data_IF_919350864240
#
_entry.id   IF_919350864240
#
_cell.length_a   1.000
_cell.length_b   1.000
_cell.length_c   1.000
_cell.angle_alpha   90.00
_cell.angle_beta   90.00
_cell.angle_gamma   90.00
#
_symmetry.space_group_name_H-M   'P 1'
#
loop_
_entity.id
_entity.type
_entity.pdbx_description
1 polymer ?
#
# COMPACT_ATOMS: atom_id res chain seq x y z
N UNK A 1 27.42 -51.35 12.73
CA UNK A 1 27.26 -50.02 13.19
C UNK A 1 27.80 -49.10 12.51
N UNK A 2 28.90 -48.69 11.86
CA UNK A 2 29.50 -47.71 11.25
C UNK A 2 29.16 -47.47 9.70
N UNK A 3 28.35 -47.94 9.06
CA UNK A 3 28.22 -47.69 7.67
C UNK A 3 27.12 -47.12 7.87
N UNK A 4 25.75 -47.56 8.36
CA UNK A 4 24.24 -47.61 8.64
C UNK A 4 24.79 -46.05 9.48
N UNK A 5 25.89 -45.60 10.47
CA UNK A 5 25.83 -44.09 10.90
C UNK A 5 26.39 -42.95 9.75
N UNK A 6 26.74 -43.60 8.51
CA UNK A 6 27.53 -42.71 7.76
C UNK A 6 26.80 -42.24 6.74
N UNK A 7 25.92 -43.24 6.09
CA UNK A 7 24.46 -43.40 5.62
C UNK A 7 23.15 -42.12 6.08
N UNK A 8 23.24 -42.74 7.19
CA UNK A 8 22.39 -41.57 8.17
C UNK A 8 23.04 -40.17 8.06
N UNK A 9 23.78 -40.25 8.65
CA UNK A 9 24.37 -38.43 8.72
C UNK A 9 24.43 -37.88 6.62
N UNK A 10 25.01 -38.69 5.88
CA UNK A 10 24.82 -38.28 4.57
C UNK A 10 23.32 -37.93 4.13
N UNK A 11 22.34 -38.62 4.31
CA UNK A 11 21.17 -38.60 4.28
C UNK A 11 20.92 -37.43 4.77
N UNK A 12 20.87 -36.85 6.73
CA UNK A 12 20.76 -35.76 6.70
C UNK A 12 21.22 -34.45 5.98
N UNK A 13 22.55 -34.75 5.71
CA UNK A 13 23.29 -33.63 5.17
C UNK A 13 22.87 -33.21 3.71
N UNK A 14 22.30 -34.25 3.32
CA UNK A 14 21.47 -33.60 1.88
C UNK A 14 20.37 -32.85 2.19
N UNK A 15 19.86 -33.36 3.03
CA UNK A 15 17.88 -32.98 3.12
C UNK A 15 18.56 -31.52 3.75
N UNK A 16 19.14 -31.47 4.90
CA UNK A 16 19.94 -29.88 5.46
C UNK A 16 20.05 -28.82 4.60
N UNK A 17 20.91 -29.15 3.48
CA UNK A 17 21.26 -28.71 2.56
C UNK A 17 19.75 -28.09 1.64
N UNK A 18 19.42 -29.05 0.88
CA UNK A 18 18.20 -29.18 0.40
C UNK A 18 17.04 -28.01 1.26
N UNK A 19 17.01 -28.43 2.30
CA UNK A 19 16.17 -27.64 3.18
C UNK A 19 16.50 -25.64 3.00
N UNK A 20 17.84 -26.17 3.53
CA UNK A 20 18.65 -24.64 3.34
C UNK A 20 18.35 -24.04 2.62
N UNK A 21 18.89 -24.49 0.76
CA UNK A 21 17.91 -23.85 -0.19
C UNK A 21 17.13 -23.01 -0.51
N UNK A 22 16.30 -24.45 -0.31
CA UNK A 22 14.55 -24.35 -0.68
C UNK A 22 14.35 -22.81 0.40
N UNK A 23 14.78 -22.87 1.58
CA UNK A 23 14.59 -21.32 2.51
C UNK A 23 14.85 -20.39 2.12
N UNK A 24 16.39 -20.47 1.66
CA UNK A 24 17.12 -19.05 0.83
C UNK A 24 16.31 -18.79 0.13
N UNK A 25 15.80 -19.30 -1.04
CA UNK A 25 14.72 -19.03 -2.60
C UNK A 25 13.68 -18.37 -1.75
N UNK A 26 13.06 -18.75 -1.06
CA UNK A 26 11.71 -18.69 -0.37
C UNK A 26 12.20 -17.34 0.09
N UNK A 27 12.64 -16.65 1.03
CA UNK A 27 13.48 -15.65 1.58
C UNK A 27 14.07 -14.43 1.02
N UNK A 28 14.96 -15.18 -0.07
CA UNK A 28 15.11 -14.01 -1.16
C UNK A 28 14.51 -13.31 -2.28
N UNK A 29 13.71 -14.38 -2.77
CA UNK A 29 12.82 -14.26 -4.71
C UNK A 29 11.37 -14.00 -3.84
N UNK A 30 10.77 -15.03 -2.87
CA UNK A 30 9.36 -15.20 -3.04
C UNK A 30 8.88 -14.01 -2.68
N UNK A 31 9.33 -13.85 -1.35
CA UNK A 31 8.85 -12.80 -0.08
C UNK A 31 8.86 -11.32 -0.97
N UNK A 32 9.93 -11.03 -1.77
CA UNK A 32 10.04 -9.30 -1.91
C UNK A 32 9.50 -9.44 -3.43
N UNK A 33 9.31 -10.73 -4.25
CA UNK A 33 8.26 -10.31 -5.68
C UNK A 33 7.04 -10.04 -5.21
N UNK A 34 6.27 -10.76 -4.29
CA UNK A 34 5.01 -10.86 -3.97
C UNK A 34 4.96 -8.99 -3.40
N UNK A 35 5.40 -8.47 -2.33
CA UNK A 35 5.30 -7.35 -2.12
C UNK A 35 5.74 -6.21 -3.56
N UNK A 36 6.98 -6.21 -4.25
CA UNK A 36 7.16 -5.81 -5.45
C UNK A 36 5.79 -5.45 -6.17
N UNK A 37 5.57 -6.07 -6.34
CA UNK A 37 4.09 -6.80 -7.47
C UNK A 37 2.79 -6.15 -6.50
N UNK A 38 2.65 -6.10 -5.73
CA UNK A 38 1.47 -5.47 -4.58
C UNK A 38 1.74 -3.59 -4.95
N UNK A 39 3.26 -3.60 -4.11
CA UNK A 39 3.27 -1.92 -4.64
C UNK A 39 3.05 -1.12 -5.78
N UNK A 40 3.44 -1.97 -7.00
CA UNK A 40 3.25 -1.49 -8.10
C UNK A 40 2.12 -1.25 -8.22
N UNK A 41 1.01 -2.25 -8.44
CA UNK A 41 -0.23 -2.51 -8.17
C UNK A 41 -1.00 -0.40 -7.16
N UNK A 42 -0.34 -0.80 -6.20
CA UNK A 42 -0.95 0.87 -5.65
C UNK A 42 -0.24 1.71 -6.08
N UNK A 43 0.78 1.32 -6.73
CA UNK A 43 1.66 2.90 -7.46
C UNK A 43 0.39 3.31 -8.55
N UNK A 44 0.32 2.66 -9.39
CA UNK A 44 -0.66 2.69 -10.26
C UNK A 44 -2.39 2.99 -9.76
N UNK A 45 -2.83 2.65 -8.96
CA UNK A 45 -4.36 2.63 -8.39
C UNK A 45 -4.04 4.39 -7.94
N UNK A 46 -2.88 4.65 -6.82
CA UNK A 46 -2.97 6.09 -6.53
C UNK A 46 -2.59 7.05 -7.19
N UNK A 47 -1.96 6.86 -8.01
CA UNK A 47 -2.04 7.75 -9.36
C UNK A 47 -3.18 8.18 -10.14
N UNK A 48 -4.11 6.90 -10.86
CA UNK A 48 -5.35 7.11 -11.28
C UNK A 48 -5.92 7.67 -9.95
N UNK A 49 -5.97 7.11 -8.75
CA UNK A 49 -6.64 8.59 -7.77
C UNK A 49 -6.60 9.65 -7.91
N UNK A 50 -5.15 9.93 -7.06
CA UNK A 50 -4.68 10.78 -7.49
C UNK A 50 -5.37 11.97 -8.46
N UNK A 51 -5.40 11.86 -9.61
CA UNK A 51 -5.78 12.65 -11.46
C UNK A 51 -7.34 12.58 -10.72
N UNK A 52 -8.09 11.54 -10.64
CA UNK A 52 -9.66 11.87 -10.33
C UNK A 52 -9.62 12.59 -9.36
N UNK A 53 -8.50 13.06 -7.93
CA UNK A 53 -9.57 14.05 -7.32
C UNK A 53 -8.80 14.97 -7.52
N UNK A 54 -7.66 15.14 -8.61
CA UNK A 54 -7.24 17.02 -8.79
C UNK A 54 -8.20 18.25 -8.76
N UNK A 55 -8.76 17.65 -9.51
CA UNK A 55 -10.27 19.13 -9.92
C UNK A 55 -10.71 19.69 -8.44
N UNK A 56 -10.97 18.51 -7.58
CA UNK A 56 -12.29 18.91 -6.34
C UNK A 56 -11.03 19.35 -5.39
N UNK A 57 -10.13 18.68 -5.21
CA UNK A 57 -8.63 19.19 -4.37
C UNK A 57 -8.16 20.73 -4.89
N UNK A 58 -8.44 21.36 -5.57
CA UNK A 58 -8.37 22.67 -6.40
C UNK A 58 -9.15 23.31 -6.34
N UNK A 59 -10.77 23.30 -6.09
CA UNK A 59 -11.89 23.68 -5.98
C UNK A 59 -12.09 23.67 -4.62
N UNK A 60 -11.28 22.95 -3.65
CA UNK A 60 -11.56 22.85 -1.91
C UNK A 60 -12.83 22.15 -1.72
N UNK A 61 -13.74 21.53 -2.30
CA UNK A 61 -14.57 20.59 -2.33
C UNK A 61 -14.43 19.09 -2.43
N UNK A 62 -12.97 18.29 -1.90
CA UNK A 62 -13.00 17.39 -2.47
C UNK A 62 -13.40 16.35 -0.98
N UNK A 63 -13.49 16.92 -0.05
CA UNK A 63 -14.35 16.05 1.36
C UNK A 63 -15.91 15.69 0.56
N UNK A 64 -16.53 16.87 0.38
CA UNK A 64 -18.15 17.09 0.19
C UNK A 64 -18.80 16.81 -1.48
N UNK A 65 -17.16 16.57 -2.15
CA UNK A 65 -17.38 15.88 -3.61
C UNK A 65 -17.58 14.80 -3.86
N UNK A 66 -17.92 14.72 -5.85
CA UNK A 66 -18.23 13.82 -5.74
C UNK A 66 -17.22 12.43 -5.92
N UNK A 67 -15.51 12.91 -5.90
CA UNK A 67 -14.45 11.59 -5.25
C UNK A 67 -15.22 11.26 -3.44
N UNK A 68 -15.05 11.74 -2.98
CA UNK A 68 -15.34 11.30 -1.57
C UNK A 68 -16.94 10.56 -1.32
N UNK A 69 -17.68 10.85 -2.66
CA UNK A 69 -18.74 9.79 -2.32
C UNK A 69 -18.36 8.51 -3.02
N UNK A 70 -17.47 8.38 -4.53
CA UNK A 70 -17.36 7.32 -4.99
C UNK A 70 -16.42 6.66 -4.50
N UNK A 71 -15.54 6.77 -3.60
CA UNK A 71 -14.54 6.10 -3.00
C UNK A 71 -15.36 5.55 -1.47
N UNK A 72 -16.58 6.04 -1.11
CA UNK A 72 -17.22 5.69 0.26
C UNK A 72 -18.21 4.74 -0.51
N UNK A 73 -18.51 4.58 -1.55
CA UNK A 73 -19.49 4.02 -2.33
C UNK A 73 -18.47 2.56 -2.74
N UNK A 74 -16.84 2.92 -3.14
CA UNK A 74 -16.46 2.09 -3.27
C UNK A 74 -16.29 0.66 -2.28
N UNK A 75 -15.86 1.27 -1.17
CA UNK A 75 -15.45 0.76 0.06
C UNK A 75 -16.74 -0.13 0.44
N UNK A 76 -17.91 0.29 0.37
CA UNK A 76 -19.59 -0.61 0.44
C UNK A 76 -19.52 -1.96 -0.71
N UNK A 77 -18.41 -1.88 -1.80
CA UNK A 77 -18.82 -2.73 -2.39
C UNK A 77 -18.62 -4.33 -2.27
N UNK A 78 -19.31 -5.33 -1.96
CA UNK A 78 -18.87 -6.49 -2.52
C UNK A 78 -18.57 -6.74 -3.88
N UNK A 79 -16.96 -7.04 -4.32
CA UNK A 79 -16.51 -7.26 -5.13
C UNK A 79 -16.96 -8.39 -6.38
N UNK A 80 -17.43 -9.92 -5.26
CA UNK A 80 -18.09 -10.72 -5.53
C UNK A 80 -16.75 -11.67 -6.03
N UNK A 81 -15.22 -11.18 -5.76
CA UNK A 81 -14.43 -11.95 -6.67
C UNK A 81 -13.87 -13.37 -5.82
N UNK A 82 -13.50 -13.96 -5.93
CA UNK A 82 -12.15 -15.19 -5.97
C UNK A 82 -11.06 -14.94 -6.32
N UNK A 83 -9.84 -14.57 -5.37
CA UNK A 83 -8.74 -15.05 -5.49
C UNK A 83 -8.23 -16.37 -5.30
N UNK A 84 -7.78 -16.86 -6.33
CA UNK A 84 -7.56 -18.39 -5.83
C UNK A 84 -8.35 -19.35 -5.16
N UNK A 85 -8.53 -19.60 -3.58
CA UNK A 85 -8.65 -19.99 -2.56
C UNK A 85 -9.80 -19.06 -1.63
N UNK A 86 -9.47 -17.61 -1.78
CA UNK A 86 -9.61 -16.91 -1.06
C UNK A 86 -10.99 -15.70 -1.75
N UNK A 87 -12.64 -15.65 -0.94
CA UNK A 87 -13.54 -14.99 -1.38
C UNK A 87 -13.17 -13.45 -1.17
N UNK A 88 -12.65 -12.33 -1.87
CA UNK A 88 -12.83 -10.61 -1.61
C UNK A 88 -14.20 -10.25 -1.67
N UNK A 89 -14.56 -9.81 -0.30
CA UNK A 89 -15.90 -9.45 -0.05
C UNK A 89 -16.00 -8.00 0.69
N UNK A 90 -14.89 -6.85 0.13
CA UNK A 90 -14.65 -5.63 0.76
C UNK A 90 -13.69 -5.51 -0.10
N UNK A 91 -13.26 -3.90 -0.50
CA UNK A 91 -12.29 -3.11 -0.90
C UNK A 91 -11.78 -2.50 0.55
N UNK A 92 -10.24 -3.06 0.29
CA UNK A 92 -9.66 -2.84 1.63
C UNK A 92 -8.77 -1.32 1.65
N UNK A 93 -9.13 -0.83 0.73
CA UNK A 93 -7.99 0.85 0.42
C UNK A 93 -8.64 1.50 1.42
N UNK A 94 -7.72 2.12 2.24
CA UNK A 94 -7.82 3.44 2.82
C UNK A 94 -7.26 4.65 1.99
N UNK A 95 -8.05 5.26 1.58
CA UNK A 95 -7.45 6.73 0.88
C UNK A 95 -7.43 7.69 1.90
N UNK A 96 -6.51 8.85 2.04
CA UNK A 96 -5.86 9.91 2.96
C UNK A 96 -5.97 10.89 1.42
N UNK A 97 -5.59 11.90 1.94
CA UNK A 97 -5.47 12.95 0.47
C UNK A 97 -4.86 14.42 1.15
N UNK A 98 -3.72 14.86 1.25
CA UNK A 98 -2.83 15.90 1.97
C UNK A 98 -3.39 17.14 0.99
N UNK A 99 -3.23 18.41 1.23
CA UNK A 99 -3.15 20.10 1.15
C UNK A 99 -1.39 19.58 0.67
N UNK A 100 -0.89 20.59 0.06
CA UNK A 100 0.64 21.17 -0.40
C UNK A 100 1.27 21.28 0.86
N UNK A 101 0.89 21.29 1.94
CA UNK A 101 1.66 21.41 3.28
C UNK A 101 1.18 20.27 4.18
N UNK A 102 0.97 18.96 3.13
CA UNK A 102 0.62 17.41 3.58
C UNK A 102 -0.19 17.70 4.96
N UNK A 103 -1.13 18.76 5.21
CA UNK A 103 -2.61 18.85 6.47
C UNK A 103 -3.85 17.66 6.00
N UNK A 104 -4.21 17.00 6.31
CA UNK A 104 -5.07 15.66 5.77
C UNK A 104 -6.63 16.43 5.75
N UNK A 105 -6.71 16.42 4.32
CA UNK A 105 -8.10 17.06 3.74
C UNK A 105 -9.57 16.29 3.69
N UNK A 106 -9.04 15.01 3.37
CA UNK A 106 -9.76 14.07 3.10
C UNK A 106 -9.09 12.71 4.10
N UNK A 107 -10.18 12.28 4.67
CA UNK A 107 -9.63 10.46 5.12
C UNK A 107 -11.04 9.79 5.04
N UNK A 108 -10.80 8.76 4.05
CA UNK A 108 -11.80 7.46 3.92
C UNK A 108 -12.64 6.54 4.83
N UNK A 109 -11.51 7.10 6.12
CA UNK A 109 -12.16 6.56 7.37
C UNK A 109 -12.59 7.46 8.43
N UNK A 110 -12.26 8.82 7.92
CA UNK A 110 -12.67 10.58 9.10
C UNK A 110 -11.80 10.40 10.62
N UNK A 111 -10.76 9.27 9.88
CA UNK A 111 -9.73 9.33 11.10
C UNK A 111 -9.10 10.77 11.55
N UNK A 112 -8.53 10.73 10.33
CA UNK A 112 -6.76 11.72 10.47
C UNK A 112 -7.14 12.66 9.96
N UNK A 113 -8.37 13.61 9.50
CA UNK A 113 -8.89 14.91 8.67
C UNK A 113 -8.56 15.93 9.85
N UNK A 114 -7.36 16.80 9.23
CA UNK A 114 -6.59 17.96 9.98
C UNK A 114 -5.95 17.48 10.47
N UNK A 115 -5.27 16.28 10.73
CA UNK A 115 -3.73 16.06 10.83
C UNK A 115 -2.73 16.78 10.21
N UNK A 116 -1.43 16.98 10.95
CA UNK A 116 -0.05 17.01 9.86
C UNK A 116 0.27 15.94 9.51
N UNK A 117 0.68 15.35 8.21
CA UNK A 117 1.37 14.38 7.88
C UNK A 117 2.20 14.37 6.77
N UNK A 118 2.90 16.03 6.88
CA UNK A 118 3.92 16.18 6.41
C UNK A 118 5.49 15.43 6.84
N UNK A 119 5.38 14.82 7.83
CA UNK A 119 6.62 14.16 8.19
C UNK A 119 6.41 12.76 8.27
N UNK A 120 5.53 11.84 7.34
CA UNK A 120 5.61 10.90 6.97
C UNK A 120 6.35 10.91 5.71
N UNK A 121 7.00 9.25 6.09
CA UNK A 121 7.88 9.36 4.69
C UNK A 121 7.22 9.31 3.22
N UNK A 122 5.98 8.38 3.11
CA UNK A 122 5.23 8.52 2.05
C UNK A 122 4.88 10.06 1.68
N UNK A 123 4.48 10.86 2.32
CA UNK A 123 3.79 12.30 2.19
C UNK A 123 5.45 13.30 1.88
N UNK A 124 6.11 12.94 2.62
CA UNK A 124 7.34 13.66 3.17
C UNK A 124 8.01 13.61 1.67
N UNK A 125 8.29 12.79 1.00
CA UNK A 125 9.03 12.36 -0.36
C UNK A 125 8.26 12.68 -1.51
N UNK A 126 6.79 12.46 -1.35
CA UNK A 126 5.66 12.90 -2.66
C UNK A 126 5.75 14.89 -2.47
N UNK A 127 5.90 15.30 -1.53
CA UNK A 127 6.06 16.74 -1.47
C UNK A 127 7.28 17.46 -1.71
N UNK A 128 8.03 16.83 -2.40
CA UNK A 128 9.79 16.97 -2.43
C UNK A 128 9.91 16.13 -3.89
N UNK A 129 8.58 15.63 -4.58
CA UNK A 129 8.52 15.14 -5.95
C UNK A 129 9.91 13.95 -6.17
N UNK A 130 9.47 13.40 -4.80
CA UNK A 130 10.36 11.89 -4.52
C UNK A 130 8.93 10.76 -4.64
N UNK A 131 9.27 9.60 -5.14
CA UNK A 131 8.49 8.48 -4.46
C UNK A 131 8.22 8.36 -3.20
N UNK A 132 7.34 8.24 -2.02
CA UNK A 132 6.85 7.69 -1.20
C UNK A 132 5.67 6.91 -0.76
N UNK A 133 6.77 5.79 -0.33
CA UNK A 133 6.20 4.86 0.51
C UNK A 133 6.60 4.57 1.49
N UNK A 134 5.50 4.02 2.39
CA UNK A 134 6.19 3.28 4.05
C UNK A 134 5.10 2.18 4.95
N UNK A 135 5.83 1.35 5.56
CA UNK A 135 4.88 0.44 6.13
C UNK A 135 4.75 0.45 7.16
N UNK A 136 3.54 0.62 7.77
CA UNK A 136 2.95 0.95 9.66
C UNK A 136 2.89 -1.07 9.91
N UNK A 137 2.33 -0.41 11.25
CA UNK A 137 1.71 -2.00 11.82
C UNK A 137 0.26 -1.95 11.33
N UNK A 138 -0.45 -2.69 11.86
CA UNK A 138 -1.92 -2.94 11.50
C UNK A 138 -2.53 -2.51 12.67
N UNK A 139 -3.20 -1.27 12.89
CA UNK A 139 -3.05 -0.76 14.60
C UNK A 139 -4.76 -1.35 14.63
N UNK A 140 -5.36 -2.08 13.87
CA UNK A 140 -6.95 -2.38 13.68
C UNK A 140 -6.94 -3.65 13.34
N UNK A 141 -6.08 -4.38 13.12
CA UNK A 141 -6.17 -6.02 12.44
C UNK A 141 -5.17 -6.87 13.44
N UNK A 142 -4.60 -7.77 12.43
CA UNK A 142 -3.64 -8.26 12.84
C UNK A 142 -1.69 -7.88 13.27
N UNK A 143 -1.78 -7.53 14.88
CA UNK A 143 -0.61 -6.71 15.40
C UNK A 143 0.68 -7.14 14.27
N UNK A 144 0.53 -8.61 13.63
CA UNK A 144 1.84 -9.07 13.02
C UNK A 144 1.69 -8.50 11.51
N UNK A 145 0.13 -8.15 11.49
CA UNK A 145 0.57 -7.63 9.95
C UNK A 145 0.88 -6.24 9.65
N UNK A 146 1.28 -5.85 8.31
CA UNK A 146 1.94 -5.05 8.08
C UNK A 146 1.11 -3.79 6.59
N UNK A 147 0.48 -2.60 7.38
CA UNK A 147 -0.43 -1.96 6.04
C UNK A 147 0.98 -1.15 5.35
N UNK A 148 0.52 -1.34 4.12
CA UNK A 148 1.92 -0.26 2.88
C UNK A 148 1.19 0.33 2.85
N UNK A 149 1.62 1.62 2.80
CA UNK A 149 1.14 2.98 2.21
C UNK A 149 1.86 3.61 1.32
N UNK A 150 1.28 4.08 0.06
CA UNK A 150 1.73 4.48 -0.95
C UNK A 150 1.14 5.79 -1.63
N UNK A 151 1.91 6.56 -1.86
CA UNK A 151 1.64 8.13 -2.62
C UNK A 151 1.57 8.40 -3.81
N UNK A 152 0.78 8.97 -3.96
CA UNK A 152 0.90 9.75 -5.55
C UNK A 152 0.73 11.41 -5.54
N UNK A 153 1.33 12.07 -6.37
CA UNK A 153 1.25 13.56 -6.34
C UNK A 153 -0.17 14.00 -6.40
N UNK A 154 -0.64 14.67 -6.33
CA UNK A 154 -2.01 15.69 -7.49
C UNK A 154 -1.33 16.71 -7.60
N UNK A 155 -1.42 17.15 -9.10
CA UNK A 155 -0.96 18.09 -9.33
C UNK A 155 -2.44 18.93 -9.85
N UNK A 156 -2.13 20.41 -10.19
CA UNK A 156 -3.09 21.23 -10.19
C UNK A 156 -3.97 21.09 -11.62
N UNK A 157 -5.15 20.86 -12.14
CA UNK A 157 -5.27 20.42 -13.38
C UNK A 157 -4.62 21.38 -14.54
N UNK A 158 -4.99 22.67 -14.02
CA UNK A 158 -3.95 23.74 -15.11
C UNK A 158 -2.82 23.75 -15.46
N UNK A 159 -2.30 23.52 -14.26
CA UNK A 159 -0.33 23.07 -14.50
C UNK A 159 -0.13 21.69 -14.02
N UNK A 160 0.32 21.37 -14.46
CA UNK A 160 0.91 19.81 -14.51
C UNK A 160 2.16 20.18 -13.54
N UNK A 161 2.59 20.77 -13.06
CA UNK A 161 4.24 21.06 -12.82
C UNK A 161 4.07 21.90 -11.36
N UNK A 162 2.78 22.31 -10.73
CA UNK A 162 2.17 22.73 -10.11
C UNK A 162 1.48 21.36 -8.85
N UNK A 163 2.50 20.92 -7.80
CA UNK A 163 1.69 20.27 -6.71
C UNK A 163 0.96 20.75 -5.48
N UNK A 164 -0.36 20.04 -5.90
CA UNK A 164 -1.36 21.10 -5.03
C UNK A 164 -2.01 20.06 -3.97
N UNK A 165 -1.33 18.89 -3.86
CA UNK A 165 -1.53 17.79 -2.94
C UNK A 165 -0.96 16.63 -3.04
N UNK A 166 -1.35 15.11 -1.90
CA UNK A 166 -0.69 13.97 -2.32
C UNK A 166 -1.91 13.57 -1.41
N UNK A 167 -2.04 12.22 -2.57
CA UNK A 167 -2.99 11.02 -1.97
C UNK A 167 -1.88 9.69 -1.54
N UNK A 168 -2.54 9.18 -0.73
CA UNK A 168 -1.65 8.22 -0.25
C UNK A 168 -3.00 7.09 0.31
N UNK A 169 -2.75 6.03 -1.01
CA UNK A 169 -3.22 4.73 -1.01
C UNK A 169 -2.72 3.90 0.41
N UNK A 170 -3.77 3.09 1.07
CA UNK A 170 -3.26 2.36 2.35
C UNK A 170 -3.68 0.96 2.41
N UNK A 171 -3.41 -0.26 2.43
CA UNK A 171 -3.71 -1.65 2.07
C UNK A 171 -2.97 -2.47 3.39
N UNK A 172 -4.01 -3.00 3.82
CA UNK A 172 -3.35 -4.12 4.93
C UNK A 172 -2.72 -5.33 4.22
#
# INVERSE_FOLDING_TARGET
MRLGLKLFLGFFLIVGLAAFFVMRVFVNEVKPGVRQAMESTLVDAANVLAEMASGELAAGTLADGRFARNVARAQQRDPKAWVWRFRKNTVDYRVTVTDARGVVVFDSLGRDVGRDNSRWNDVYRTLRGEYGARSSPDIDGDPAATVMHVAAPIYAPDDPGKLIGVLTLAQP
#
